data_IF_555718774488
#
_entry.id   IF_555718774488
#
_cell.length_a   1.000
_cell.length_b   1.000
_cell.length_c   1.000
_cell.angle_alpha   90.00
_cell.angle_beta   90.00
_cell.angle_gamma   90.00
#
_symmetry.space_group_name_H-M   'P 1'
#
loop_
_entity.id
_entity.type
_entity.pdbx_description
1 polymer ?
#
# COMPACT_ATOMS: atom_id res chain seq x y z
N UNK A 1 12.35 -30.44 12.06
CA UNK A 1 12.12 -29.90 10.62
C UNK A 1 11.40 -28.48 11.04
N UNK A 2 11.54 -27.32 10.95
CA UNK A 2 9.96 -26.14 11.62
C UNK A 2 9.81 -25.48 10.18
N UNK A 3 8.41 -25.95 10.19
CA UNK A 3 8.05 -25.22 8.85
C UNK A 3 7.60 -23.32 8.72
N UNK A 4 8.89 -22.89 8.16
CA UNK A 4 8.80 -21.43 8.28
C UNK A 4 7.34 -21.12 7.99
N UNK A 5 6.62 -20.12 8.30
CA UNK A 5 5.10 -19.72 7.87
C UNK A 5 5.14 -19.42 6.35
N UNK A 6 4.40 -19.88 5.45
CA UNK A 6 4.20 -19.51 4.32
C UNK A 6 3.46 -18.23 4.15
N UNK A 7 4.79 -16.68 3.95
CA UNK A 7 3.66 -15.73 3.74
C UNK A 7 3.52 -15.57 2.11
N UNK A 8 2.67 -15.78 1.76
CA UNK A 8 2.21 -15.85 0.34
C UNK A 8 2.64 -14.38 -0.22
N UNK A 9 3.30 -13.65 -1.25
CA UNK A 9 3.55 -12.81 -2.32
C UNK A 9 2.96 -13.34 -3.40
N UNK A 10 1.87 -12.11 -4.20
CA UNK A 10 1.83 -12.11 -5.14
C UNK A 10 2.44 -11.30 -5.81
N UNK A 11 2.34 -11.14 -6.91
CA UNK A 11 3.57 -10.27 -7.86
C UNK A 11 2.27 -10.70 -9.16
N UNK A 12 1.54 -9.55 -9.66
CA UNK A 12 1.24 -9.32 -10.78
C UNK A 12 1.48 -8.33 -11.54
N UNK A 13 2.39 -8.44 -12.97
CA UNK A 13 2.31 -7.52 -13.71
C UNK A 13 1.42 -7.87 -14.68
N UNK A 14 0.43 -6.45 -15.24
CA UNK A 14 -0.30 -6.55 -15.86
C UNK A 14 0.02 -5.18 -16.81
N UNK A 15 -0.13 -5.56 -18.27
CA UNK A 15 -0.04 -4.09 -18.91
C UNK A 15 -1.77 -3.51 -19.31
N UNK A 16 -2.86 -3.66 -18.54
CA UNK A 16 -3.78 -3.03 -18.71
C UNK A 16 -4.40 -2.99 -17.15
N UNK A 17 -4.61 -1.90 -16.76
CA UNK A 17 -5.26 -0.98 -15.61
C UNK A 17 -6.28 -0.23 -15.78
N UNK A 18 -7.20 -0.18 -14.75
CA UNK A 18 -8.58 0.31 -14.67
C UNK A 18 -8.42 1.33 -13.30
N UNK A 19 -8.94 2.26 -12.92
CA UNK A 19 -9.23 2.97 -11.87
C UNK A 19 -10.27 3.36 -11.04
N UNK A 20 -10.07 3.40 -9.51
CA UNK A 20 -11.02 4.24 -8.62
C UNK A 20 -10.88 4.82 -7.18
N UNK A 21 -11.57 5.08 -6.74
CA UNK A 21 -11.35 6.30 -5.48
C UNK A 21 -13.06 6.61 -4.93
N UNK A 22 -12.95 6.41 -3.73
CA UNK A 22 -14.54 6.08 -2.68
C UNK A 22 -15.43 7.94 -3.11
N UNK A 23 -16.36 8.06 -2.61
CA UNK A 23 -17.61 9.00 -3.04
C UNK A 23 -17.43 10.30 -2.39
N UNK A 24 -16.34 11.04 -2.30
CA UNK A 24 -15.91 12.80 -2.07
C UNK A 24 -15.50 13.13 -3.00
N UNK A 25 -14.94 12.29 -4.02
CA UNK A 25 -14.14 13.28 -4.70
C UNK A 25 -14.38 12.82 -6.53
N UNK A 26 -14.26 13.98 -6.92
CA UNK A 26 -14.93 14.04 -8.08
C UNK A 26 -13.45 13.86 -9.22
N UNK A 27 -13.79 11.96 -9.65
CA UNK A 27 -12.40 11.57 -10.27
C UNK A 27 -12.90 11.43 -11.73
N UNK A 28 -11.84 12.01 -12.35
CA UNK A 28 -12.15 11.41 -14.04
C UNK A 28 -11.88 10.21 -14.74
N UNK A 29 -13.01 9.74 -15.14
CA UNK A 29 -13.51 8.35 -15.82
C UNK A 29 -12.27 7.27 -14.67
N UNK A 30 -11.13 7.24 -15.84
CA UNK A 30 -9.80 5.69 -15.61
C UNK A 30 -9.79 5.99 -14.75
N UNK A 31 -9.56 6.50 -13.49
CA UNK A 31 -9.01 6.05 -11.85
C UNK A 31 -10.19 6.28 -10.86
N UNK A 32 -11.38 6.60 -11.51
CA UNK A 32 -12.79 5.80 -10.62
C UNK A 32 -12.91 4.45 -11.04
N UNK A 33 -13.04 3.92 -12.11
CA UNK A 33 -12.85 2.55 -12.88
C UNK A 33 -11.75 1.85 -12.00
N UNK A 34 -10.67 2.52 -11.73
CA UNK A 34 -9.76 1.25 -10.84
C UNK A 34 -9.92 1.20 -9.59
N UNK A 35 -10.66 2.12 -8.79
CA UNK A 35 -10.94 2.17 -7.33
C UNK A 35 -12.16 0.90 -7.43
N UNK A 36 -13.17 0.90 -8.28
CA UNK A 36 -14.49 -0.01 -8.41
C UNK A 36 -13.69 -0.95 -8.57
N UNK A 37 -12.76 -1.33 -9.22
CA UNK A 37 -12.27 -3.25 -9.76
C UNK A 37 -11.86 -3.38 -8.47
N UNK A 38 -10.71 -2.40 -7.88
CA UNK A 38 -10.51 -2.72 -6.63
C UNK A 38 -11.27 -3.23 -5.33
N UNK A 39 -11.83 -2.38 -5.01
CA UNK A 39 -13.29 -2.58 -4.17
C UNK A 39 -14.53 -3.55 -4.60
N UNK A 40 -14.48 -4.48 -6.03
CA UNK A 40 -14.88 -5.42 -6.60
C UNK A 40 -15.20 -6.35 -6.08
N UNK A 41 -16.37 -6.84 -6.29
CA UNK A 41 -16.60 -8.58 -5.39
C UNK A 41 -15.09 -9.64 -6.41
N UNK A 42 -15.26 -8.79 -7.61
CA UNK A 42 -13.85 -10.32 -8.21
C UNK A 42 -12.23 -9.92 -7.47
N UNK A 43 -11.78 -9.18 -7.53
CA UNK A 43 -10.82 -8.77 -7.01
C UNK A 43 -10.77 -9.12 -5.47
N UNK A 44 -11.51 -8.72 -4.87
CA UNK A 44 -11.90 -9.40 -3.42
C UNK A 44 -11.84 -11.15 -3.30
N UNK A 45 -12.79 -11.63 -4.16
CA UNK A 45 -12.57 -12.82 -4.55
C UNK A 45 -11.34 -14.10 -4.89
N UNK A 46 -11.15 -13.24 -5.66
CA UNK A 46 -9.65 -13.59 -5.83
C UNK A 46 -8.39 -13.24 -4.87
N UNK A 47 -8.54 -12.14 -4.03
CA UNK A 47 -7.57 -12.14 -3.01
C UNK A 47 -8.08 -13.17 -1.67
N UNK A 48 -9.25 -13.54 -1.96
CA UNK A 48 -10.02 -14.78 -0.62
C UNK A 48 -9.25 -15.90 -0.86
N UNK A 49 -9.25 -16.31 -2.08
CA UNK A 49 -9.30 -17.57 -2.47
C UNK A 49 -7.04 -17.99 -2.46
N UNK A 50 -6.90 -16.72 -2.73
CA UNK A 50 -5.16 -16.54 -2.60
C UNK A 50 -4.65 -16.88 -1.57
N UNK A 51 -5.29 -15.95 -0.22
CA UNK A 51 -4.72 -16.35 0.59
C UNK A 51 -5.55 -17.25 2.02
N UNK A 52 -6.65 -17.80 1.39
CA UNK A 52 -7.53 -18.35 2.19
C UNK A 52 -8.10 -17.94 2.97
N UNK A 53 -8.75 -16.39 3.38
CA UNK A 53 -9.24 -15.64 4.04
C UNK A 53 -10.77 -14.99 3.43
N UNK A 54 -11.65 -15.57 4.69
CA UNK A 54 -12.93 -14.70 3.51
C UNK A 54 -12.69 -13.17 4.36
N UNK A 55 -13.02 -12.19 2.95
CA UNK A 55 -12.64 -10.65 2.59
C UNK A 55 -13.81 -10.27 3.13
N UNK A 56 -15.09 -10.90 3.06
CA UNK A 56 -16.83 -10.39 2.60
C UNK A 56 -17.20 -9.57 3.84
N UNK A 57 -17.00 -9.82 4.99
CA UNK A 57 -17.16 -8.61 6.21
C UNK A 57 -16.35 -7.52 6.26
N UNK A 58 -14.71 -7.63 5.57
CA UNK A 58 -13.72 -6.77 5.96
C UNK A 58 -13.79 -5.63 5.68
N UNK A 59 -14.11 -4.08 5.98
CA UNK A 59 -14.01 -2.88 5.10
C UNK A 59 -12.65 -2.77 4.82
N UNK A 60 -12.80 -2.21 3.63
CA UNK A 60 -11.55 -1.77 2.99
C UNK A 60 -10.96 0.19 3.23
N UNK A 61 -9.65 0.26 2.92
CA UNK A 61 -9.32 1.46 3.47
C UNK A 61 -8.16 1.52 2.39
N UNK A 62 -8.70 3.14 1.88
CA UNK A 62 -7.09 3.50 0.88
C UNK A 62 -6.62 4.81 1.26
N UNK A 63 -5.27 4.51 1.15
CA UNK A 63 -4.47 5.94 1.13
C UNK A 63 -3.17 5.95 -0.40
N UNK A 64 -3.76 7.33 -1.03
CA UNK A 64 -3.63 7.69 -2.10
C UNK A 64 -2.00 8.25 -1.56
N UNK A 65 -0.76 8.08 -2.49
CA UNK A 65 0.74 8.43 -2.13
C UNK A 65 1.31 8.86 -3.49
N UNK A 66 1.74 10.37 -3.51
CA UNK A 66 2.37 10.78 -4.90
C UNK A 66 3.43 11.00 -4.82
N UNK A 67 4.14 11.23 -3.34
CA UNK A 67 5.45 11.25 -3.48
C UNK A 67 5.97 10.74 -2.11
N UNK A 68 7.13 10.54 -2.08
CA UNK A 68 7.81 9.51 -1.13
C UNK A 68 8.91 10.96 -0.71
N UNK A 69 9.45 10.56 0.74
CA UNK A 69 10.31 11.73 1.60
C UNK A 69 11.29 10.55 1.92
N UNK A 70 12.81 11.28 2.69
CA UNK A 70 14.07 10.79 2.67
C UNK A 70 13.70 9.90 4.11
N UNK A 71 12.53 10.05 4.74
CA UNK A 71 12.11 9.01 6.16
C UNK A 71 10.79 8.28 6.05
N UNK A 72 10.93 7.90 4.58
CA UNK A 72 9.92 7.35 4.82
C UNK A 72 10.62 5.73 3.90
N UNK A 73 9.89 4.67 4.28
CA UNK A 73 10.14 3.29 4.01
C UNK A 73 11.01 2.42 4.71
N UNK A 74 11.12 2.94 6.07
CA UNK A 74 11.65 2.20 7.22
C UNK A 74 10.92 1.35 7.27
N UNK A 75 12.06 0.24 7.98
CA UNK A 75 11.61 -1.49 7.80
C UNK A 75 10.28 -1.42 8.98
N UNK A 76 9.53 -1.75 8.98
CA UNK A 76 8.14 -2.19 9.86
C UNK A 76 7.24 -3.00 9.59
N UNK A 77 6.41 -3.92 10.36
CA UNK A 77 5.17 -4.76 10.11
C UNK A 77 3.88 -3.27 9.86
N UNK A 78 3.14 -3.71 8.71
CA UNK A 78 1.68 -3.45 9.00
C UNK A 78 0.83 -3.57 10.37
N UNK A 79 0.10 -2.55 10.61
CA UNK A 79 -0.74 -2.55 11.73
C UNK A 79 -1.20 -3.64 12.26
N UNK A 80 -1.61 -4.28 13.55
CA UNK A 80 -2.38 -5.59 13.56
C UNK A 80 -4.15 -5.40 13.04
N UNK A 81 -4.36 -4.26 12.94
CA UNK A 81 -5.61 -3.87 12.47
C UNK A 81 -5.85 -4.09 11.00
N UNK A 82 -5.08 -4.39 10.31
CA UNK A 82 -4.74 -4.68 8.75
C UNK A 82 -4.93 -6.25 8.71
N UNK A 83 -5.97 -6.54 7.58
CA UNK A 83 -5.72 -8.01 7.78
C UNK A 83 -5.04 -8.39 6.35
N UNK A 84 -5.33 -7.60 5.15
CA UNK A 84 -4.56 -7.78 3.98
C UNK A 84 -4.13 -6.32 3.00
N UNK A 85 -2.40 -6.24 3.28
CA UNK A 85 -2.30 -5.12 1.99
C UNK A 85 -2.18 -5.12 0.62
N UNK A 86 -2.43 -4.55 -0.32
CA UNK A 86 -2.40 -4.14 -1.37
C UNK A 86 -1.79 -2.75 -2.10
N UNK A 87 -0.28 -2.77 -2.59
CA UNK A 87 0.15 -1.44 -3.00
C UNK A 87 0.28 -1.81 -4.66
N UNK A 88 -0.96 -0.52 -5.17
CA UNK A 88 -0.94 -0.61 -6.46
C UNK A 88 0.16 0.40 -7.15
N UNK A 89 1.24 0.46 -7.79
CA UNK A 89 2.44 1.21 -8.41
C UNK A 89 1.46 2.11 -9.68
N UNK A 90 1.90 3.44 -9.72
CA UNK A 90 1.82 3.89 -10.85
C UNK A 90 2.96 5.05 -11.61
N UNK A 91 3.85 4.54 -11.11
CA UNK A 91 5.27 5.30 -11.98
C UNK A 91 5.49 5.29 -13.15
N UNK A 92 6.31 5.50 -13.47
CA UNK A 92 6.65 5.04 -15.11
C UNK A 92 7.42 3.87 -15.46
N UNK A 93 7.06 3.17 -16.52
CA UNK A 93 7.72 1.55 -16.45
C UNK A 93 8.62 1.16 -16.11
N UNK A 94 9.51 2.01 -16.64
CA UNK A 94 10.96 1.56 -15.84
C UNK A 94 11.45 2.66 -14.75
N UNK A 95 11.17 2.03 -13.09
CA UNK A 95 12.03 2.66 -12.08
C UNK A 95 13.69 2.83 -12.44
N UNK A 96 13.93 3.34 -12.58
CA UNK A 96 15.34 3.79 -12.70
C UNK A 96 16.37 4.41 -11.58
N UNK A 97 15.16 4.70 -10.21
CA UNK A 97 16.10 4.97 -9.04
C UNK A 97 16.47 3.85 -8.57
N UNK A 98 17.65 3.76 -7.33
CA UNK A 98 18.18 2.75 -6.34
C UNK A 98 17.11 3.04 -5.32
N UNK A 99 16.93 3.99 -4.59
CA UNK A 99 15.62 3.91 -3.63
C UNK A 99 14.46 3.88 -3.93
N UNK A 100 13.27 3.31 -2.50
CA UNK A 100 12.28 3.39 -3.19
C UNK A 100 11.50 2.01 -3.46
N UNK A 101 12.53 1.58 -4.18
CA UNK A 101 11.66 -0.27 -4.40
C UNK A 101 11.68 -1.05 -2.85
N UNK A 102 10.20 -1.28 -2.93
CA UNK A 102 9.81 -2.24 -1.93
C UNK A 102 10.41 -3.79 -1.82
N UNK A 103 10.83 -3.48 -0.30
CA UNK A 103 11.31 -5.23 -0.08
C UNK A 103 10.53 -5.64 0.88
N UNK A 104 10.11 -7.01 0.73
CA UNK A 104 9.86 -8.04 1.41
C UNK A 104 11.32 -8.37 2.31
N UNK A 105 11.06 -8.65 3.72
CA UNK A 105 12.26 -8.60 4.76
C UNK A 105 11.92 -10.00 5.21
N UNK A 106 13.15 -10.98 5.48
CA UNK A 106 12.95 -12.08 5.88
C UNK A 106 13.27 -11.88 7.59
N UNK A 107 13.97 -10.38 7.95
CA UNK A 107 13.80 -9.97 9.24
C UNK A 107 14.01 -8.44 9.67
N UNK A 108 13.64 -7.65 10.77
CA UNK A 108 13.57 -6.58 10.96
C UNK A 108 14.61 -5.80 11.46
N UNK A 109 15.81 -6.25 10.88
CA UNK A 109 17.10 -6.41 11.08
C UNK A 109 18.17 -5.40 10.24
N UNK A 110 17.64 -5.92 9.01
CA UNK A 110 18.35 -5.38 7.71
C UNK A 110 17.68 -5.00 6.52
N UNK A 111 17.23 -4.35 5.62
CA UNK A 111 16.81 -3.72 4.38
C UNK A 111 17.55 -4.84 3.39
N UNK A 112 18.75 -5.56 3.47
CA UNK A 112 19.43 -6.02 2.85
C UNK A 112 19.43 -7.68 3.04
N UNK A 113 18.70 -7.58 3.90
CA UNK A 113 18.00 -9.17 4.36
C UNK A 113 16.69 -9.56 3.57
N UNK A 114 16.71 -9.64 2.14
CA UNK A 114 15.36 -9.69 1.84
C UNK A 114 15.02 -10.90 0.80
N UNK A 115 14.21 -11.34 1.28
CA UNK A 115 13.29 -12.30 0.18
C UNK A 115 13.12 -11.71 -1.39
N UNK A 116 12.48 -10.56 -1.29
CA UNK A 116 12.10 -9.92 -2.69
C UNK A 116 12.03 -8.58 -2.74
N UNK A 117 13.48 -7.86 -3.69
CA UNK A 117 12.66 -6.21 -3.94
C UNK A 117 11.26 -5.97 -5.54
N UNK A 118 10.87 -4.77 -5.50
CA UNK A 118 9.83 -4.44 -6.19
C UNK A 118 9.67 -3.34 -6.69
N UNK A 119 10.26 -3.35 -8.00
CA UNK A 119 10.01 -2.18 -8.33
C UNK A 119 8.75 -1.88 -8.62
N UNK A 120 8.78 0.01 -8.66
CA UNK A 120 7.61 0.21 -8.19
C UNK A 120 7.31 0.88 -9.34
N UNK A 121 7.10 0.32 -10.80
CA UNK A 121 6.60 0.55 -12.52
C UNK A 121 5.31 0.53 -12.49
N UNK A 122 4.69 1.19 -13.56
CA UNK A 122 3.43 1.07 -13.50
C UNK A 122 2.86 -0.19 -13.72
N UNK A 123 1.48 -0.64 -13.11
CA UNK A 123 1.23 -1.56 -12.86
C UNK A 123 1.71 -2.69 -12.17
N UNK A 124 2.63 -2.54 -11.40
CA UNK A 124 2.69 -3.70 -10.43
C UNK A 124 2.21 -3.31 -8.87
N UNK A 125 1.70 -4.80 -9.21
CA UNK A 125 0.94 -5.01 -7.55
C UNK A 125 1.58 -6.06 -6.92
N UNK A 126 1.53 -5.42 -5.69
CA UNK A 126 1.86 -6.27 -4.37
C UNK A 126 0.78 -6.25 -3.41
N UNK A 127 0.63 -7.52 -3.46
CA UNK A 127 -0.21 -8.08 -2.32
C UNK A 127 0.13 -9.21 -1.16
N UNK A 128 -0.15 -8.71 0.41
CA UNK A 128 0.94 -9.46 1.39
C UNK A 128 -0.69 -9.99 2.44
N UNK A 129 -0.65 -10.27 3.13
CA UNK A 129 -0.84 -10.90 4.65
C UNK A 129 -0.41 -9.90 5.57
N UNK A 130 -1.31 -9.72 6.47
CA UNK A 130 -0.67 -8.43 7.54
C UNK A 130 -0.31 -9.61 8.85
N UNK A 131 0.60 -9.61 9.14
CA UNK A 131 0.92 -10.35 9.96
C UNK A 131 2.08 -9.52 10.92
N UNK A 132 2.46 -10.18 12.52
CA UNK A 132 4.04 -9.71 13.22
C UNK A 132 4.95 -10.10 12.42
N UNK A 133 5.45 -10.83 11.57
CA UNK A 133 6.49 -10.84 10.85
C UNK A 133 6.72 -10.22 9.40
N UNK A 134 5.65 -9.72 8.58
CA UNK A 134 5.20 -9.24 7.44
C UNK A 134 6.13 -7.91 7.47
N UNK A 135 7.74 -8.71 7.38
CA UNK A 135 8.60 -6.73 7.66
C UNK A 135 8.43 -6.52 6.58
N UNK A 136 8.51 -4.97 5.88
CA UNK A 136 9.10 -4.62 4.79
C UNK A 136 9.61 -3.38 4.92
N UNK A 137 9.65 -2.63 3.90
CA UNK A 137 10.39 -1.00 3.75
C UNK A 137 11.30 -0.84 2.46
N UNK A 138 11.76 0.17 2.12
CA UNK A 138 12.79 0.11 1.12
C UNK A 138 14.05 1.63 1.42
N UNK A 139 14.78 1.34 0.85
CA UNK A 139 15.60 2.43 0.68
C UNK A 139 15.07 3.62 0.79
N UNK A 140 16.30 4.86 1.32
CA UNK A 140 15.87 6.26 1.69
C UNK A 140 15.43 6.69 0.37
N UNK A 141 14.41 6.95 -0.40
CA UNK A 141 14.38 7.85 -1.69
C UNK A 141 13.60 9.69 -1.52
N UNK A 142 13.86 9.83 -2.07
CA UNK A 142 13.02 11.50 -2.33
C UNK A 142 12.76 11.75 -3.67
N UNK A 143 11.63 12.07 -3.94
CA UNK A 143 10.70 12.79 -5.25
C UNK A 143 9.32 11.46 -5.59
N UNK A 144 8.84 12.01 -6.90
CA UNK A 144 7.65 11.31 -7.33
C UNK A 144 7.63 10.02 -7.25
N UNK A 145 6.68 9.10 -6.31
CA UNK A 145 6.69 7.78 -5.87
C UNK A 145 5.22 7.61 -5.72
N UNK A 146 4.40 7.09 -6.86
CA UNK A 146 3.32 7.67 -7.06
C UNK A 146 2.51 5.50 -6.68
N UNK A 147 1.70 5.38 -5.74
CA UNK A 147 1.57 4.61 -5.45
C UNK A 147 -0.37 4.32 -4.42
N UNK A 148 -1.08 3.54 -4.98
CA UNK A 148 -2.21 3.15 -4.11
C UNK A 148 -1.79 1.98 -3.54
N UNK A 149 -2.21 2.68 -1.80
CA UNK A 149 -2.33 1.48 -1.25
C UNK A 149 -3.85 1.38 -0.82
N UNK A 150 -4.45 0.03 -0.55
CA UNK A 150 -5.22 -0.84 -0.19
C UNK A 150 -5.33 -1.29 0.86
N UNK A 151 -6.19 -1.41 1.93
CA UNK A 151 -6.12 -2.50 3.01
C UNK A 151 -7.26 -3.24 3.39
N UNK A 152 -7.44 -4.04 3.50
CA UNK A 152 -8.95 -5.06 4.67
C UNK A 152 -8.15 -5.11 5.63
N UNK A 153 -9.35 -3.98 6.21
CA UNK A 153 -9.24 -3.84 8.16
C UNK A 153 -10.17 -4.88 8.80
N UNK A 154 -10.00 -4.72 9.94
CA UNK A 154 -10.81 -5.29 10.93
C UNK A 154 -11.77 -4.58 11.52
N UNK A 155 -12.79 -3.50 11.39
CA UNK A 155 -13.89 -2.45 11.41
C UNK A 155 -13.42 -1.23 10.94
N UNK A 156 -15.16 -0.75 10.74
CA UNK A 156 -15.23 0.99 10.13
C UNK A 156 -14.46 1.63 11.32
N UNK A 157 -14.50 1.31 12.57
CA UNK A 157 -14.05 2.12 13.72
C UNK A 157 -12.77 2.44 13.06
N UNK A 158 -11.43 1.18 12.66
CA UNK A 158 -10.34 1.21 12.43
C UNK A 158 -10.30 2.36 10.90
N UNK A 159 -11.41 2.60 9.88
CA UNK A 159 -10.92 3.10 9.20
C UNK A 159 -11.60 4.76 9.47
N UNK A 160 -12.41 4.85 10.26
CA UNK A 160 -12.74 6.13 10.84
C UNK A 160 -11.83 6.66 11.30
N UNK A 161 -10.90 5.85 12.34
CA UNK A 161 -9.55 6.43 13.17
C UNK A 161 -8.31 6.78 12.64
N UNK A 162 -8.10 6.31 11.54
CA UNK A 162 -7.31 6.66 10.28
C UNK A 162 -7.42 7.72 9.83
N UNK A 163 -8.77 7.52 9.10
CA UNK A 163 -9.07 9.08 7.97
C UNK A 163 -8.94 10.15 9.31
N UNK A 164 -9.30 10.09 10.74
CA UNK A 164 -9.25 11.18 11.72
C UNK A 164 -7.87 11.44 11.71
N UNK A 165 -6.25 10.34 11.80
CA UNK A 165 -5.50 10.69 12.26
C UNK A 165 -4.92 11.36 10.59
N UNK A 166 -4.69 11.22 9.26
CA UNK A 166 -4.83 11.34 8.39
C UNK A 166 -5.40 13.11 8.25
N UNK A 167 -6.40 13.57 8.76
CA UNK A 167 -6.90 14.91 8.29
C UNK A 167 -6.35 15.92 9.38
N UNK A 168 -5.71 15.66 10.92
CA UNK A 168 -5.18 15.72 11.46
C UNK A 168 -3.87 16.31 11.39
N UNK A 169 -3.04 15.32 10.80
CA UNK A 169 -1.95 15.43 9.95
C UNK A 169 -1.90 16.47 9.14
N UNK A 170 -2.92 16.71 7.86
CA UNK A 170 -2.95 17.40 7.16
C UNK A 170 -3.07 18.69 7.16
N UNK A 171 -3.85 18.92 8.51
CA UNK A 171 -4.14 20.13 8.95
C UNK A 171 -3.41 20.80 9.90
N UNK A 172 -2.38 20.33 10.53
CA UNK A 172 -1.47 20.64 11.08
C UNK A 172 -0.01 20.88 10.37
N UNK A 173 0.42 19.61 8.94
CA UNK A 173 1.08 20.55 8.02
C UNK A 173 0.50 21.48 7.38
N UNK A 174 -0.53 21.66 6.80
CA UNK A 174 -0.71 23.47 6.36
C UNK A 174 -0.40 24.72 7.77
N UNK A 175 -0.69 24.14 8.89
CA UNK A 175 -0.30 25.13 9.57
C UNK A 175 1.26 25.63 9.85
N UNK A 176 2.18 24.65 9.62
CA UNK A 176 3.72 24.47 9.87
C UNK A 176 3.75 25.35 8.38
N UNK A 177 3.59 24.88 7.37
CA UNK A 177 3.95 25.96 6.19
C UNK A 177 3.33 26.69 6.11
N UNK A 178 2.58 27.58 6.92
CA UNK A 178 2.31 29.09 6.64
C UNK A 178 3.42 29.68 7.47
N UNK A 179 3.58 29.04 8.81
CA UNK A 179 5.03 30.10 9.83
C UNK A 179 6.44 29.74 9.07
N UNK A 180 6.24 29.02 7.70
CA UNK A 180 7.71 28.96 7.27
C UNK A 180 8.29 29.88 6.25
N UNK A 181 7.26 30.69 5.75
CA UNK A 181 7.20 31.54 4.42
C UNK A 181 7.68 32.72 4.96
N UNK A 182 8.88 33.62 5.81
CA UNK A 182 9.37 34.72 6.13
C UNK A 182 11.12 34.04 6.29
#
# INVERSE_FOLDING_TARGET
MSRKGEGWVLFLTSSRVVCWVRKSFICPGAFKQLMEALDGPEFREIISEKFNIHLDEYPTMYTVRGRCAPHNGQIHCDSASKIVTVLLYLNNEAWGEEGGRLRVLNSPDSLEDYAEEINPNWGSLLVFRCTKDSWHGHKSFDGVRRVIQMNWVLSDDVVKKEQRCHSISAKLKKFTSIFKSD
#
